data_IF_192953214802
#
_entry.id   IF_192953214802
#
_cell.length_a   1.000
_cell.length_b   1.000
_cell.length_c   1.000
_cell.angle_alpha   90.00
_cell.angle_beta   90.00
_cell.angle_gamma   90.00
#
_symmetry.space_group_name_H-M   'P 1'
#
loop_
_entity.id
_entity.type
_entity.pdbx_description
1 polymer ?
#
# COMPACT_ATOMS: atom_id res chain seq x y z
N UNK A 1 -3.32 -2.89 -7.18
CA UNK A 1 -1.78 -3.62 -8.32
C UNK A 1 -2.01 -4.73 -7.41
N UNK A 2 -2.24 -5.49 -8.72
CA UNK A 2 -1.95 -7.13 -8.68
C UNK A 2 -1.09 -7.84 -7.43
N UNK A 3 -1.03 -8.45 -6.79
CA UNK A 3 0.17 -8.98 -5.98
C UNK A 3 0.99 -8.06 -4.78
N UNK A 4 -0.02 -7.18 -4.78
CA UNK A 4 0.33 -5.97 -3.86
C UNK A 4 -0.47 -5.79 -2.74
N UNK A 5 -1.68 -5.10 -3.21
CA UNK A 5 -3.08 -5.02 -2.88
C UNK A 5 -4.12 -5.19 -3.96
N UNK A 6 -5.16 -6.07 -3.73
CA UNK A 6 -5.83 -6.57 -4.81
C UNK A 6 -7.35 -6.58 -4.23
N UNK A 7 -8.89 -5.59 -4.63
CA UNK A 7 -9.74 -7.03 -4.58
C UNK A 7 -10.91 -7.10 -5.58
N UNK A 8 -10.96 -8.35 -6.38
CA UNK A 8 -11.59 -8.81 -6.69
C UNK A 8 -13.15 -8.51 -6.84
N UNK A 9 -13.64 -7.76 -8.03
CA UNK A 9 -14.51 -6.73 -7.87
C UNK A 9 -15.64 -7.36 -8.37
N UNK A 10 -16.15 -8.96 -8.27
CA UNK A 10 -17.11 -9.90 -8.81
C UNK A 10 -17.48 -10.81 -7.59
N UNK A 11 -16.13 -10.51 -6.20
CA UNK A 11 -15.87 -12.01 -5.24
C UNK A 11 -15.88 -11.10 -4.03
N UNK A 12 -15.41 -9.59 -4.52
CA UNK A 12 -14.80 -8.98 -3.07
C UNK A 12 -13.92 -9.68 -2.16
N UNK A 13 -13.52 -10.32 -2.65
CA UNK A 13 -12.22 -11.42 -2.04
C UNK A 13 -10.70 -10.23 -2.33
N UNK A 14 -10.25 -10.23 -0.95
CA UNK A 14 -8.66 -9.21 -0.85
C UNK A 14 -7.71 -10.37 -1.01
N UNK A 15 -6.66 -10.07 -1.75
CA UNK A 15 -5.34 -10.84 -1.63
C UNK A 15 -4.47 -9.77 -2.33
N UNK A 16 -2.63 -10.37 -1.89
CA UNK A 16 -1.74 -9.52 -2.12
C UNK A 16 -0.88 -9.21 -0.56
N UNK A 17 0.23 -8.88 -1.51
CA UNK A 17 1.09 -8.45 -0.02
C UNK A 17 0.92 -7.85 1.40
N UNK A 18 0.56 -6.86 1.63
CA UNK A 18 -0.28 -5.92 1.65
C UNK A 18 -1.28 -6.08 2.24
N UNK A 19 -2.27 -7.00 1.31
CA UNK A 19 -3.66 -7.80 2.80
C UNK A 19 -3.15 -8.65 3.62
N UNK A 20 -1.51 -9.51 3.62
CA UNK A 20 -1.07 -10.45 4.19
C UNK A 20 -0.23 -9.61 5.55
N UNK A 21 0.11 -8.38 5.35
CA UNK A 21 1.00 -7.54 6.14
C UNK A 21 0.05 -7.11 6.87
N UNK A 22 -1.46 -6.94 6.39
CA UNK A 22 -2.64 -5.75 7.45
C UNK A 22 -2.90 -6.90 8.28
N UNK A 23 -2.92 -8.53 8.11
CA UNK A 23 -3.58 -9.57 8.71
C UNK A 23 -2.52 -9.97 9.93
N UNK A 24 -1.67 -9.71 9.39
CA UNK A 24 -0.10 -10.06 10.32
C UNK A 24 -0.33 -9.04 11.40
N UNK A 25 0.09 -7.62 11.11
CA UNK A 25 -0.64 -6.62 12.24
C UNK A 25 -1.82 -6.61 13.15
N UNK A 26 -2.65 -6.99 12.60
CA UNK A 26 -3.85 -7.52 13.29
C UNK A 26 -3.90 -8.84 14.33
N UNK A 27 -3.42 -9.57 13.45
CA UNK A 27 -2.86 -10.78 14.48
C UNK A 27 -1.68 -10.75 15.82
N UNK A 28 -0.83 -9.67 15.75
CA UNK A 28 -0.12 -9.05 16.78
C UNK A 28 -0.79 -8.40 17.33
N UNK A 29 -2.07 -7.25 16.96
CA UNK A 29 -2.47 -6.79 17.95
C UNK A 29 -3.81 -7.77 18.97
N UNK A 30 -3.86 -8.25 18.29
CA UNK A 30 -4.42 -9.98 19.06
C UNK A 30 -6.00 -9.60 18.75
N UNK A 31 -6.36 -9.23 17.46
CA UNK A 31 -7.53 -9.24 16.36
C UNK A 31 -7.57 -10.58 15.48
N UNK A 32 -8.13 -11.16 15.22
CA UNK A 32 -8.62 -12.29 14.08
C UNK A 32 -8.85 -11.64 12.75
N UNK A 33 -8.75 -11.93 11.94
CA UNK A 33 -9.19 -11.69 10.07
C UNK A 33 -10.19 -10.93 10.26
N UNK A 34 -11.31 -11.93 10.91
CA UNK A 34 -12.79 -11.75 10.69
C UNK A 34 -13.07 -9.88 11.20
N UNK A 35 -12.12 -9.73 11.93
CA UNK A 35 -12.30 -8.51 13.16
C UNK A 35 -11.81 -6.96 12.12
N UNK A 36 -11.34 -7.23 11.14
CA UNK A 36 -10.67 -6.48 9.80
C UNK A 36 -11.95 -5.63 9.16
N UNK A 37 -12.20 -4.74 9.47
CA UNK A 37 -12.91 -3.94 8.52
C UNK A 37 -12.04 -3.10 7.28
N UNK A 38 -12.58 -3.97 6.20
CA UNK A 38 -11.59 -3.29 4.95
C UNK A 38 -12.39 -1.81 4.55
N UNK A 39 -11.32 -1.40 3.97
CA UNK A 39 -12.17 0.02 3.29
C UNK A 39 -10.64 0.45 2.22
N UNK A 40 -11.74 0.20 0.92
CA UNK A 40 -10.76 0.80 -0.39
C UNK A 40 -10.47 2.62 -0.16
N UNK A 41 -9.63 3.06 -0.31
CA UNK A 41 -9.19 4.34 -0.07
C UNK A 41 -8.38 4.53 -1.17
N UNK A 42 -9.00 5.85 -2.01
CA UNK A 42 -8.20 6.26 -3.10
C UNK A 42 -6.75 6.98 -2.84
N UNK A 43 -6.32 6.75 -3.47
CA UNK A 43 -4.19 7.30 -3.30
C UNK A 43 -4.40 8.80 -2.98
N UNK A 44 -5.48 9.36 -3.17
CA UNK A 44 -5.23 10.83 -2.95
C UNK A 44 -5.59 11.78 -1.87
N UNK A 45 -6.45 10.94 -1.12
CA UNK A 45 -6.88 11.06 0.24
C UNK A 45 -6.84 10.37 1.40
N UNK A 46 -5.78 9.28 1.44
CA UNK A 46 -5.31 8.27 2.44
C UNK A 46 -4.82 9.36 3.52
N UNK A 47 -4.28 10.08 3.62
CA UNK A 47 -3.69 11.10 4.76
C UNK A 47 -5.02 11.60 5.48
N UNK A 48 -5.68 11.91 4.88
CA UNK A 48 -7.76 12.43 5.00
C UNK A 48 -8.15 11.78 5.28
N UNK A 49 -8.04 10.51 5.16
CA UNK A 49 -8.61 9.16 5.56
C UNK A 49 -8.67 9.16 6.68
N UNK A 50 -6.98 9.30 7.57
CA UNK A 50 -6.14 8.47 8.73
C UNK A 50 -6.56 9.41 9.10
N UNK A 51 -6.30 10.53 9.26
CA UNK A 51 -6.67 11.85 10.21
C UNK A 51 -7.85 12.50 10.42
N UNK A 52 -8.94 12.02 9.63
CA UNK A 52 -10.16 11.86 10.29
C UNK A 52 -10.90 10.86 10.93
N UNK A 53 -10.27 9.74 10.71
CA UNK A 53 -10.34 8.55 11.84
C UNK A 53 -11.27 7.19 11.01
N UNK A 54 -10.73 7.66 9.66
CA UNK A 54 -12.16 7.25 8.95
C UNK A 54 -11.39 5.59 8.75
N UNK A 55 -9.85 4.96 8.84
CA UNK A 55 -9.26 4.06 8.88
C UNK A 55 -8.59 4.15 10.24
N UNK A 56 -8.04 3.32 10.83
CA UNK A 56 -7.55 3.12 11.69
C UNK A 56 -5.51 3.09 11.92
N UNK A 57 -5.66 2.58 10.47
CA UNK A 57 -4.39 2.41 10.06
C UNK A 57 -4.63 1.90 8.45
N UNK A 58 -3.43 2.25 7.61
CA UNK A 58 -3.37 2.19 6.42
C UNK A 58 -2.17 0.91 5.87
N UNK A 59 -2.31 -0.10 4.96
CA UNK A 59 -1.21 -0.77 4.54
C UNK A 59 -1.88 -0.62 2.56
N UNK A 60 -0.44 -0.94 2.15
CA UNK A 60 -0.42 -0.58 0.38
C UNK A 60 0.37 0.54 -0.33
N UNK A 61 1.72 -0.01 -0.31
CA UNK A 61 2.92 0.30 -0.45
C UNK A 61 2.66 1.85 -0.32
N UNK A 62 2.70 1.84 0.63
CA UNK A 62 3.05 3.41 0.89
C UNK A 62 4.20 4.28 1.10
N UNK A 63 4.51 4.98 0.53
CA UNK A 63 6.04 5.61 0.19
C UNK A 63 6.38 6.18 1.27
N UNK A 64 6.95 6.18 2.19
CA UNK A 64 7.45 6.82 3.29
C UNK A 64 8.33 7.95 3.13
N UNK A 65 7.90 8.96 2.61
CA UNK A 65 8.74 10.46 2.58
C UNK A 65 8.06 11.82 3.78
N UNK A 66 9.28 12.97 3.88
CA UNK A 66 9.21 13.83 5.01
C UNK A 66 8.00 14.65 4.60
N UNK A 67 7.27 14.95 3.34
CA UNK A 67 5.93 15.73 3.41
C UNK A 67 5.15 14.56 4.14
N UNK A 68 4.54 13.27 3.80
CA UNK A 68 3.61 12.69 4.37
C UNK A 68 3.72 12.81 6.06
N UNK A 69 5.24 12.52 6.29
CA UNK A 69 5.63 12.27 7.79
C UNK A 69 5.19 13.86 8.85
N UNK A 70 4.82 14.58 8.18
CA UNK A 70 4.31 16.18 8.50
C UNK A 70 2.37 16.04 9.14
N UNK A 71 1.76 14.77 8.14
CA UNK A 71 0.36 14.53 8.39
C UNK A 71 -0.37 13.39 8.91
N UNK A 72 1.12 12.58 9.03
CA UNK A 72 0.84 11.29 9.52
C UNK A 72 2.11 10.44 10.14
N UNK A 73 1.55 9.36 11.70
CA UNK A 73 2.73 8.75 11.40
C UNK A 73 3.38 7.77 10.45
N UNK A 74 3.89 7.04 10.74
CA UNK A 74 4.17 5.52 10.15
C UNK A 74 5.42 4.71 11.23
N UNK A 75 4.81 3.29 10.80
CA UNK A 75 5.60 2.63 12.12
C UNK A 75 6.53 1.86 11.96
N UNK A 76 7.06 2.27 10.62
CA UNK A 76 8.31 1.76 10.02
C UNK A 76 7.84 1.04 8.25
N UNK A 77 8.97 0.84 7.79
CA UNK A 77 9.23 0.12 6.24
C UNK A 77 9.01 -1.53 6.37
N UNK A 78 7.58 -2.28 6.16
CA UNK A 78 7.69 -3.01 6.17
C UNK A 78 8.14 -3.68 4.43
N UNK A 79 8.37 -3.07 3.35
CA UNK A 79 8.57 -3.29 2.03
C UNK A 79 9.30 -2.02 1.64
N UNK A 80 10.71 -2.53 1.00
CA UNK A 80 11.81 -1.23 0.33
C UNK A 80 11.31 -1.67 -1.42
N UNK A 81 10.61 -0.46 -2.36
CA UNK A 81 10.67 -0.86 -3.40
C UNK A 81 12.25 0.14 -4.18
N UNK A 82 12.26 -0.79 -5.16
CA UNK A 82 12.87 -0.45 -6.67
C UNK A 82 12.17 0.28 -7.28
N UNK A 83 12.60 1.53 -7.74
CA UNK A 83 12.18 2.26 -9.32
C UNK A 83 13.20 1.75 -10.56
N UNK A 84 12.07 1.45 -11.34
CA UNK A 84 12.97 0.74 -12.43
C UNK A 84 12.04 1.39 -13.44
N UNK A 85 12.79 1.80 -14.92
CA UNK A 85 11.35 1.75 -16.14
C UNK A 85 11.27 1.10 -17.00
N UNK A 86 9.87 1.11 -16.98
CA UNK A 86 9.26 0.49 -17.96
C UNK A 86 8.84 0.87 -19.49
N UNK A 87 9.78 0.31 -20.47
CA UNK A 87 9.89 0.31 -21.87
C UNK A 87 8.62 -0.48 -22.55
N UNK A 88 8.51 0.17 -23.64
CA UNK A 88 8.66 -0.91 -24.58
C UNK A 88 9.23 -1.98 -25.34
N UNK A 89 8.89 -2.72 -25.55
CA UNK A 89 9.62 -4.02 -25.83
C UNK A 89 11.07 -4.40 -26.86
N UNK A 90 10.37 -2.82 -28.03
CA UNK A 90 10.95 -2.50 -29.28
C UNK A 90 11.81 -1.22 -28.56
N UNK A 91 11.94 -0.71 -28.14
CA UNK A 91 12.22 0.82 -27.55
C UNK A 91 14.21 0.30 -27.45
N UNK A 92 14.90 1.20 -28.21
CA UNK A 92 16.07 0.77 -27.86
C UNK A 92 17.01 2.01 -27.86
N UNK A 93 16.01 3.01 -27.63
CA UNK A 93 17.29 4.22 -26.94
C UNK A 93 17.18 4.76 -25.47
N UNK A 94 16.72 3.76 -24.44
CA UNK A 94 16.63 4.18 -23.21
C UNK A 94 17.22 2.84 -22.69
N UNK A 95 18.64 3.13 -22.73
CA UNK A 95 19.15 2.09 -21.94
C UNK A 95 20.26 2.43 -20.41
N UNK A 96 19.90 3.06 -20.29
CA UNK A 96 20.06 3.60 -18.61
C UNK A 96 19.45 4.86 -17.98
N UNK A 97 19.27 5.14 -16.72
CA UNK A 97 19.05 6.23 -15.92
C UNK A 97 20.45 6.94 -16.55
N UNK A 98 19.79 8.34 -16.33
CA UNK A 98 20.76 9.25 -16.71
C UNK A 98 21.37 9.46 -15.10
N UNK A 99 22.66 9.90 -15.52
CA UNK A 99 23.44 9.89 -14.03
C UNK A 99 23.95 11.04 -13.81
#
# INVERSE_FOLDING_TARGET
QPYLGFEDQSTKERSGFDIEIAKMIAADLGFSDKQIEWKTVDSGVRETAISKGQVDYYVGTYTINDERKKQVGFAGPYYKAGADLLVRSDEKSITSKDT
#
